data_IF_500617423703
#
_entry.id   IF_500617423703
#
_cell.length_a   1.000
_cell.length_b   1.000
_cell.length_c   1.000
_cell.angle_alpha   90.00
_cell.angle_beta   90.00
_cell.angle_gamma   90.00
#
_symmetry.space_group_name_H-M   'P 1'
#
loop_
_entity.id
_entity.type
_entity.pdbx_description
1 polymer ?
#
# COMPACT_ATOMS: atom_id res chain seq x y z
N UNK A 1 -18.12 24.76 -46.73
CA UNK A 1 -16.88 25.01 -45.86
C UNK A 1 -15.92 25.12 -47.09
N UNK A 2 -14.55 26.05 -46.49
CA UNK A 2 -13.46 26.12 -47.36
C UNK A 2 -11.87 25.06 -47.08
N UNK A 3 -11.37 24.78 -47.58
CA UNK A 3 -10.01 24.12 -47.26
C UNK A 3 -9.59 24.30 -46.13
N UNK A 4 -9.37 25.55 -46.26
CA UNK A 4 -8.58 26.66 -45.20
C UNK A 4 -9.39 26.62 -43.83
N UNK A 5 -10.89 26.50 -43.99
CA UNK A 5 -11.63 26.43 -42.50
C UNK A 5 -11.09 25.52 -41.99
N UNK A 6 -11.34 24.10 -42.82
CA UNK A 6 -10.93 22.38 -42.35
C UNK A 6 -9.92 22.45 -41.66
N UNK A 7 -8.78 23.09 -42.07
CA UNK A 7 -7.55 23.22 -41.94
C UNK A 7 -7.36 23.75 -40.46
N UNK A 8 -8.00 24.98 -40.57
CA UNK A 8 -8.00 25.60 -38.94
C UNK A 8 -8.29 25.25 -37.82
N UNK A 9 -9.63 24.72 -38.09
CA UNK A 9 -10.75 23.63 -37.29
C UNK A 9 -9.60 22.57 -36.77
N UNK A 10 -9.06 21.63 -37.80
CA UNK A 10 -8.11 20.33 -37.22
C UNK A 10 -6.88 20.47 -36.43
N UNK A 11 -6.22 21.76 -36.51
CA UNK A 11 -5.11 22.35 -35.81
C UNK A 11 -5.80 22.96 -34.47
N UNK A 12 -7.10 23.51 -34.53
CA UNK A 12 -7.39 24.08 -33.09
C UNK A 12 -8.01 22.79 -32.02
N UNK A 13 -8.30 21.87 -33.19
CA UNK A 13 -8.44 20.18 -32.46
C UNK A 13 -7.09 19.70 -31.96
N UNK A 14 -6.34 19.80 -32.85
CA UNK A 14 -5.20 18.97 -32.31
C UNK A 14 -4.52 19.66 -31.05
N UNK A 15 -4.67 21.21 -31.07
CA UNK A 15 -4.33 21.66 -30.04
C UNK A 15 -4.94 21.62 -28.84
N UNK A 16 -6.11 21.34 -28.78
CA UNK A 16 -6.96 20.56 -27.19
C UNK A 16 -6.74 19.57 -26.89
N UNK A 17 -6.31 18.45 -27.98
CA UNK A 17 -6.18 17.27 -27.56
C UNK A 17 -4.49 17.10 -27.20
N UNK A 18 -3.56 17.89 -27.78
CA UNK A 18 -2.13 17.93 -27.05
C UNK A 18 -2.05 18.40 -25.48
N UNK A 19 -3.19 19.47 -25.13
CA UNK A 19 -3.06 19.93 -24.15
C UNK A 19 -3.77 19.22 -23.19
N UNK A 20 -5.11 18.72 -23.71
CA UNK A 20 -5.45 17.14 -22.63
C UNK A 20 -4.58 16.31 -22.10
N UNK A 21 -3.60 15.53 -23.08
CA UNK A 21 -2.17 14.36 -22.85
C UNK A 21 -1.47 15.22 -22.13
N UNK A 22 -0.95 16.69 -22.43
CA UNK A 22 0.28 16.78 -21.65
C UNK A 22 -0.32 17.08 -20.30
N UNK A 23 -1.54 18.09 -19.77
CA UNK A 23 -2.24 17.85 -18.99
C UNK A 23 -2.44 16.84 -17.62
N UNK A 24 -2.53 15.83 -17.94
CA UNK A 24 -2.93 14.17 -17.70
C UNK A 24 -1.25 13.92 -17.45
N UNK A 25 -0.71 14.10 -18.19
CA UNK A 25 1.20 13.42 -18.25
C UNK A 25 1.73 14.40 -16.80
N UNK A 26 1.44 15.44 -16.86
CA UNK A 26 1.79 16.28 -15.98
C UNK A 26 1.39 16.24 -14.65
N UNK A 27 0.11 15.61 -14.42
CA UNK A 27 -0.38 15.50 -13.36
C UNK A 27 -0.08 13.75 -12.72
N UNK A 28 -0.03 13.11 -13.59
CA UNK A 28 0.70 11.65 -13.39
C UNK A 28 2.15 11.80 -13.12
N UNK A 29 2.67 12.57 -13.35
CA UNK A 29 4.37 12.80 -13.35
C UNK A 29 4.33 13.40 -11.26
N UNK A 30 3.35 14.29 -11.38
CA UNK A 30 3.32 14.95 -9.99
C UNK A 30 3.19 14.00 -9.29
N UNK A 31 2.03 13.00 -9.82
CA UNK A 31 1.36 12.21 -8.16
C UNK A 31 2.56 10.94 -7.92
N UNK A 32 3.28 10.81 -9.39
CA UNK A 32 4.30 9.76 -8.79
C UNK A 32 5.38 10.46 -8.14
N UNK A 33 6.05 11.71 -8.32
CA UNK A 33 6.74 12.12 -7.66
C UNK A 33 6.51 12.65 -6.08
N UNK A 34 5.42 12.59 -5.65
CA UNK A 34 4.95 13.08 -4.35
C UNK A 34 5.13 11.32 -4.03
N UNK A 35 4.46 9.98 -4.44
CA UNK A 35 4.56 9.16 -3.79
C UNK A 35 5.91 8.52 -3.71
N UNK A 36 6.77 8.95 -4.20
CA UNK A 36 8.53 8.74 -4.20
C UNK A 36 8.80 9.19 -3.12
N UNK A 37 8.30 10.65 -3.21
CA UNK A 37 9.15 11.23 -2.26
C UNK A 37 8.62 11.16 -0.79
N UNK A 38 7.20 10.66 -0.57
CA UNK A 38 6.53 10.25 0.47
C UNK A 38 7.17 8.76 1.33
N UNK A 39 7.12 7.47 0.52
CA UNK A 39 7.58 6.47 0.22
C UNK A 39 8.56 5.79 1.20
N UNK A 40 9.57 6.99 1.47
CA UNK A 40 10.50 6.58 2.37
C UNK A 40 9.84 6.82 3.54
N UNK A 41 9.14 7.27 4.09
CA UNK A 41 8.33 7.64 5.21
C UNK A 41 7.25 6.11 6.07
N UNK A 42 7.10 5.60 4.37
CA UNK A 42 5.90 4.40 4.81
C UNK A 42 6.72 2.99 4.38
N UNK A 43 7.76 2.82 4.37
CA UNK A 43 8.61 1.47 4.94
C UNK A 43 8.17 1.47 6.01
N UNK A 44 7.03 0.59 6.47
CA UNK A 44 6.91 0.11 7.54
C UNK A 44 7.79 -1.11 7.92
N UNK A 45 9.05 -0.84 8.25
CA UNK A 45 9.79 -2.00 9.02
C UNK A 45 8.66 -3.28 9.89
N UNK A 46 8.53 -4.11 9.16
CA UNK A 46 7.52 -5.40 9.56
C UNK A 46 8.46 -6.09 10.98
N UNK A 47 9.28 -5.01 11.70
CA UNK A 47 9.77 -5.11 13.17
C UNK A 47 9.99 -3.66 13.50
N UNK A 48 9.17 -3.15 15.08
CA UNK A 48 9.87 -2.22 15.58
C UNK A 48 11.70 -2.06 15.85
N UNK A 49 12.29 -0.93 15.82
CA UNK A 49 13.55 -1.27 16.16
C UNK A 49 13.65 -1.81 17.71
N UNK A 50 14.29 -3.14 18.25
CA UNK A 50 14.54 -3.41 18.98
C UNK A 50 14.78 -1.97 20.22
N UNK A 51 13.67 -1.77 21.11
CA UNK A 51 14.08 -0.55 21.89
C UNK A 51 15.50 -1.39 23.14
N UNK A 52 16.48 -0.89 22.94
CA UNK A 52 17.59 -0.97 23.67
C UNK A 52 17.18 -1.56 25.23
N UNK A 53 17.02 -2.81 25.55
CA UNK A 53 16.80 -3.23 26.94
C UNK A 53 17.61 -2.68 28.08
N UNK A 54 16.93 -1.91 28.80
CA UNK A 54 17.90 -1.11 29.84
C UNK A 54 19.18 -2.27 30.50
N UNK A 55 20.29 -1.41 30.21
CA UNK A 55 21.34 -2.42 30.44
C UNK A 55 22.17 -2.52 29.14
N UNK A 56 22.21 -2.02 27.91
CA UNK A 56 22.83 -2.08 26.71
C UNK A 56 24.59 -1.85 27.25
N UNK A 57 24.43 -0.13 27.99
CA UNK A 57 25.83 -0.15 27.78
C UNK A 57 26.66 -0.70 28.49
N UNK A 58 26.28 -1.84 29.34
CA UNK A 58 27.06 -3.12 30.32
C UNK A 58 27.27 -3.99 29.20
N UNK A 59 26.57 -4.37 28.33
CA UNK A 59 26.97 -5.37 27.35
C UNK A 59 28.42 -5.60 26.43
N UNK A 60 29.31 -6.57 26.47
CA UNK A 60 30.36 -6.59 25.86
C UNK A 60 29.91 -6.40 24.34
N UNK A 61 31.03 -5.93 24.30
CA UNK A 61 31.03 -5.45 22.39
C UNK A 61 30.88 -6.41 21.13
N UNK A 62 30.60 -7.92 21.56
CA UNK A 62 30.83 -8.72 21.47
C UNK A 62 29.86 -10.39 21.69
N UNK A 63 28.77 -10.75 21.25
CA UNK A 63 28.59 -11.85 21.95
C UNK A 63 28.94 -12.91 22.60
N UNK A 64 28.99 -13.59 23.28
CA UNK A 64 29.88 -14.57 23.51
C UNK A 64 29.67 -15.59 22.38
N UNK A 65 31.00 -16.30 22.18
CA UNK A 65 30.62 -17.60 21.24
C UNK A 65 29.49 -18.44 22.11
N UNK A 66 28.77 -19.17 21.24
CA UNK A 66 27.68 -19.82 21.17
C UNK A 66 28.22 -20.89 21.99
N UNK A 67 28.18 -21.20 23.46
CA UNK A 67 28.25 -22.98 23.81
C UNK A 67 27.32 -24.02 23.42
N UNK A 68 26.78 -23.97 22.26
CA UNK A 68 25.46 -25.45 21.66
C UNK A 68 27.06 -26.41 21.34
N UNK A 69 27.17 -27.22 22.90
CA UNK A 69 27.85 -28.58 22.16
C UNK A 69 26.79 -29.51 21.89
N UNK A 70 25.58 -29.32 20.92
CA UNK A 70 24.79 -30.07 20.05
C UNK A 70 24.59 -29.49 18.48
N UNK A 71 24.82 -31.38 17.68
CA UNK A 71 24.53 -31.28 16.20
C UNK A 71 23.34 -30.13 15.93
N UNK A 72 22.87 -29.17 15.15
CA UNK A 72 21.86 -28.25 14.96
C UNK A 72 21.05 -29.28 14.26
N UNK A 73 19.74 -29.57 14.86
CA UNK A 73 18.72 -29.81 14.21
C UNK A 73 18.70 -30.42 12.92
N UNK A 74 18.73 -31.29 12.25
CA UNK A 74 19.08 -30.91 10.42
C UNK A 74 17.54 -31.65 9.99
N UNK A 75 16.59 -31.97 11.13
CA UNK A 75 15.54 -32.46 10.85
C UNK A 75 14.35 -31.45 10.07
N UNK A 76 13.29 -31.87 8.98
CA UNK A 76 12.67 -31.05 8.47
C UNK A 76 11.79 -30.83 9.52
N UNK A 77 11.46 -29.18 9.63
CA UNK A 77 10.76 -28.81 10.49
C UNK A 77 9.06 -29.08 10.32
N UNK A 78 8.41 -29.27 11.36
CA UNK A 78 7.31 -30.30 11.37
C UNK A 78 6.20 -29.04 10.71
N UNK A 79 5.53 -29.68 10.66
CA UNK A 79 4.04 -29.29 9.23
C UNK A 79 3.75 -28.31 10.17
N UNK A 80 3.28 -27.07 9.50
CA UNK A 80 2.40 -25.76 10.63
C UNK A 80 1.07 -26.78 10.32
N UNK A 81 0.08 -26.72 11.79
CA UNK A 81 -0.94 -27.15 12.72
C UNK A 81 -1.79 -26.94 11.59
N UNK A 82 -2.38 -27.45 11.34
CA UNK A 82 -3.85 -26.77 10.14
C UNK A 82 -4.86 -26.76 11.25
N UNK A 83 -5.45 -26.07 10.81
CA UNK A 83 -6.84 -25.31 11.54
C UNK A 83 -7.69 -26.14 11.55
N UNK A 84 -8.23 -26.47 12.09
CA UNK A 84 -9.58 -27.67 12.38
C UNK A 84 -10.91 -27.01 11.31
N UNK A 85 -11.52 -27.92 10.85
CA UNK A 85 -12.44 -27.66 9.80
C UNK A 85 -13.81 -26.33 10.52
N UNK A 86 -13.37 -26.15 11.69
CA UNK A 86 -14.35 -24.89 12.50
C UNK A 86 -13.69 -23.74 12.54
N UNK A 87 -12.23 -23.60 12.31
CA UNK A 87 -11.35 -22.67 12.36
C UNK A 87 -11.33 -21.89 11.39
N UNK A 88 -11.12 -23.06 10.35
CA UNK A 88 -11.43 -22.91 8.93
C UNK A 88 -12.84 -21.87 8.17
N UNK A 89 -13.55 -22.35 9.12
CA UNK A 89 -15.01 -21.70 8.58
C UNK A 89 -15.38 -20.16 9.31
N UNK A 90 -15.06 -19.90 10.30
CA UNK A 90 -15.36 -19.09 10.87
C UNK A 90 -14.47 -17.92 10.52
N UNK A 91 -13.32 -18.18 10.33
CA UNK A 91 -12.83 -17.12 9.42
C UNK A 91 -12.08 -15.77 10.49
N UNK A 92 -11.73 -14.89 10.45
CA UNK A 92 -11.36 -13.85 11.14
C UNK A 92 -12.12 -13.07 11.22
N UNK A 93 -13.43 -13.14 12.51
CA UNK A 93 -14.45 -11.84 13.01
C UNK A 93 -13.67 -10.60 12.60
N UNK A 94 -14.03 -10.35 11.75
CA UNK A 94 -14.13 -8.33 11.60
C UNK A 94 -14.53 -7.64 13.23
N UNK A 95 -13.42 -7.01 13.16
CA UNK A 95 -13.28 -6.20 14.48
C UNK A 95 -14.11 -5.01 14.37
N UNK A 96 -14.56 -4.60 12.88
CA UNK A 96 -14.96 -3.40 12.55
C UNK A 96 -16.38 -3.33 12.77
N UNK A 97 -16.67 -2.14 13.81
CA UNK A 97 -18.45 -2.26 14.08
C UNK A 97 -19.13 -1.96 12.38
N UNK A 98 -20.52 -2.47 12.42
CA UNK A 98 -21.18 -2.10 11.09
C UNK A 98 -21.23 -0.62 10.93
N UNK A 99 -21.25 -0.49 9.31
CA UNK A 99 -21.03 0.92 8.52
C UNK A 99 -22.44 1.84 9.40
N UNK A 100 -22.36 2.77 9.74
CA UNK A 100 -23.69 3.88 10.07
C UNK A 100 -24.09 3.59 8.59
N UNK A 101 -25.71 3.86 9.28
CA UNK A 101 -26.87 3.85 8.61
C UNK A 101 -26.83 4.81 7.11
N UNK A 102 -26.71 4.60 5.81
CA UNK A 102 -26.41 5.81 5.28
C UNK A 102 -28.04 6.78 4.54
N UNK A 103 -28.00 7.92 5.07
CA UNK A 103 -29.05 8.56 4.72
C UNK A 103 -29.26 8.77 3.41
N UNK A 104 -30.35 8.70 3.46
CA UNK A 104 -30.97 8.61 1.88
C UNK A 104 -32.13 9.89 2.07
N UNK A 105 -32.02 10.43 0.86
CA UNK A 105 -32.88 11.81 1.04
C UNK A 105 -33.87 10.96 -0.13
N UNK A 106 -35.20 11.70 -0.11
CA UNK A 106 -36.04 11.60 -0.99
C UNK A 106 -36.14 11.99 -1.93
N UNK A 107 -37.10 10.66 -2.97
CA UNK A 107 -36.48 11.19 -4.56
C UNK A 107 -37.16 12.72 -4.92
N UNK A 108 -36.62 13.25 -5.60
CA UNK A 108 -36.83 14.65 -6.10
C UNK A 108 -38.00 14.76 -7.41
N UNK A 109 -38.70 15.12 -6.99
CA UNK A 109 -40.71 15.43 -7.80
C UNK A 109 -40.31 16.22 -8.82
N UNK A 110 -40.30 15.70 -9.42
CA UNK A 110 -40.09 16.41 -11.56
C UNK A 110 -41.42 17.54 -11.32
N UNK A 111 -41.05 18.36 -12.17
CA UNK A 111 -41.76 19.57 -12.49
C UNK A 111 -42.89 19.81 -13.23
#
# INVERSE_FOLDING_TARGET
MSADDRKREYREKLMFASTLIAAGLAISALSLNQIRANDRHHLAQATPPLQSTPGAESKPSAPSEPVTTGSRPSGVPPEPARPDAEAQKAGAQPVLPPAPAEKTAPPIQQK
#
